data_IF_272655208260
#
_entry.id   IF_272655208260
#
_cell.length_a   1.000
_cell.length_b   1.000
_cell.length_c   1.000
_cell.angle_alpha   90.00
_cell.angle_beta   90.00
_cell.angle_gamma   90.00
#
_symmetry.space_group_name_H-M   'P 1'
#
loop_
_entity.id
_entity.type
_entity.pdbx_description
1 polymer ?
#
# COMPACT_ATOMS: atom_id res chain seq x y z
N UNK A 1 15.64 -21.59 31.91
CA UNK A 1 14.35 -21.89 31.08
C UNK A 1 13.53 -19.95 30.89
N UNK A 2 13.73 -19.84 29.08
CA UNK A 2 13.94 -18.55 28.75
C UNK A 2 12.00 -18.48 28.36
N UNK A 3 10.98 -18.37 29.22
CA UNK A 3 9.87 -17.93 29.47
C UNK A 3 9.75 -16.73 28.22
N UNK A 4 9.19 -17.54 26.87
CA UNK A 4 8.20 -16.44 26.31
C UNK A 4 7.20 -15.96 26.69
N UNK A 5 6.97 -14.79 26.66
CA UNK A 5 5.86 -14.09 27.87
C UNK A 5 4.66 -13.29 26.68
N UNK A 6 5.65 -13.47 25.01
CA UNK A 6 4.76 -13.77 23.80
C UNK A 6 4.73 -14.57 22.31
N UNK A 7 3.28 -14.95 22.09
CA UNK A 7 3.43 -15.82 20.75
C UNK A 7 2.55 -15.17 19.98
N UNK A 8 3.24 -15.01 18.75
CA UNK A 8 2.82 -14.39 17.78
C UNK A 8 1.76 -15.39 17.21
N UNK A 9 0.43 -14.92 17.15
CA UNK A 9 -1.40 -15.12 16.35
C UNK A 9 -1.07 -14.57 14.95
N UNK A 10 -1.19 -13.69 15.02
CA UNK A 10 -0.91 -13.22 13.39
C UNK A 10 0.19 -12.85 13.18
N UNK A 11 0.56 -13.16 11.92
CA UNK A 11 1.97 -12.14 11.28
C UNK A 11 1.44 -11.55 9.88
N UNK A 12 1.54 -10.44 10.13
CA UNK A 12 1.30 -9.81 8.96
C UNK A 12 1.85 -10.53 7.73
N UNK A 13 1.22 -10.29 6.30
CA UNK A 13 1.73 -10.85 4.90
C UNK A 13 3.05 -9.91 4.79
N UNK A 14 4.12 -11.11 4.80
CA UNK A 14 5.36 -10.15 4.06
C UNK A 14 5.35 -9.56 2.43
N UNK A 15 5.49 -8.63 2.39
CA UNK A 15 5.25 -7.73 1.02
C UNK A 15 6.60 -7.26 1.08
N UNK A 16 7.81 -8.04 0.44
CA UNK A 16 9.05 -7.51 0.27
C UNK A 16 9.15 -6.53 -0.99
N UNK A 17 8.55 -6.81 -1.63
CA UNK A 17 8.58 -6.10 -2.97
C UNK A 17 7.01 -5.24 -3.20
N UNK A 18 6.15 -5.53 -4.12
CA UNK A 18 5.13 -5.75 -4.80
C UNK A 18 4.37 -6.99 -4.81
N UNK A 19 2.55 -6.94 -4.52
CA UNK A 19 2.18 -7.69 -5.10
C UNK A 19 1.04 -6.85 -6.24
N UNK A 20 0.17 -7.77 -7.25
CA UNK A 20 -0.92 -8.05 -7.59
C UNK A 20 -2.19 -8.70 -7.26
N UNK A 21 -2.72 -7.69 -6.85
CA UNK A 21 -3.72 -8.97 -6.02
C UNK A 21 -5.23 -8.56 -6.09
N UNK A 22 -6.39 -9.44 -6.23
CA UNK A 22 -7.59 -9.40 -6.29
C UNK A 22 -8.37 -9.34 -4.62
N UNK A 23 -9.69 -8.70 -5.06
CA UNK A 23 -10.32 -8.69 -4.10
C UNK A 23 -10.83 -10.04 -3.01
N UNK A 24 -11.59 -10.86 -4.27
CA UNK A 24 -12.04 -11.93 -4.33
C UNK A 24 -11.27 -12.80 -5.76
N UNK A 25 -11.41 -14.28 -5.53
CA UNK A 25 -11.02 -15.17 -6.52
C UNK A 25 -12.36 -14.88 -7.61
N UNK A 26 -11.37 -14.49 -8.85
CA UNK A 26 -12.12 -14.32 -10.03
C UNK A 26 -13.09 -12.75 -10.01
N UNK A 27 -12.72 -11.99 -9.15
CA UNK A 27 -12.96 -10.35 -9.17
C UNK A 27 -12.11 -9.62 -10.33
N UNK A 28 -12.46 -8.43 -11.27
CA UNK A 28 -12.09 -7.64 -11.90
C UNK A 28 -11.38 -6.46 -10.88
N UNK A 29 -11.60 -6.96 -9.49
CA UNK A 29 -11.08 -5.67 -8.73
C UNK A 29 -10.08 -6.32 -8.09
N UNK A 30 -8.69 -5.57 -9.26
CA UNK A 30 -7.36 -5.95 -8.99
C UNK A 30 -6.46 -4.92 -8.76
N UNK A 31 -5.76 -4.76 -7.58
CA UNK A 31 -4.68 -4.16 -7.11
C UNK A 31 -3.24 -3.83 -7.25
N UNK A 32 -2.40 -3.12 -7.08
CA UNK A 32 -1.05 -3.27 -6.82
C UNK A 32 -0.79 -2.52 -5.23
N UNK A 33 -0.16 -3.65 -4.82
CA UNK A 33 -0.01 -3.65 -3.54
C UNK A 33 1.23 -3.63 -3.08
N UNK A 34 2.25 -2.14 -2.53
CA UNK A 34 3.18 -2.34 -1.78
C UNK A 34 3.58 -2.04 -0.57
N UNK A 35 4.54 -2.37 0.35
CA UNK A 35 4.84 -1.23 1.03
C UNK A 35 5.48 -0.57 1.31
N UNK A 36 5.46 0.95 2.09
CA UNK A 36 6.44 2.29 1.60
C UNK A 36 7.57 2.03 2.68
N UNK A 37 8.50 2.44 2.41
CA UNK A 37 9.54 2.71 3.52
C UNK A 37 9.59 3.64 3.83
N UNK A 38 8.44 4.08 3.93
CA UNK A 38 8.44 5.69 4.67
C UNK A 38 7.21 5.75 5.49
N UNK A 39 6.62 6.96 6.06
CA UNK A 39 5.29 7.30 7.09
C UNK A 39 4.26 7.68 5.87
N UNK A 40 3.37 6.78 6.14
CA UNK A 40 2.17 7.15 5.36
C UNK A 40 2.04 9.21 4.62
N UNK A 41 2.18 10.40 5.84
CA UNK A 41 2.39 11.35 5.21
C UNK A 41 3.10 11.85 4.15
N UNK A 42 4.13 11.08 4.22
CA UNK A 42 4.98 11.08 2.85
C UNK A 42 4.78 10.32 1.96
N UNK A 43 4.33 9.05 2.31
CA UNK A 43 4.15 8.63 0.96
C UNK A 43 2.74 8.86 0.09
N UNK A 44 1.93 9.55 1.09
CA UNK A 44 1.35 10.59 0.07
C UNK A 44 1.47 11.65 -0.29
N UNK A 45 2.57 12.52 -0.17
CA UNK A 45 3.28 13.17 -0.61
C UNK A 45 3.84 13.24 -1.89
N UNK A 46 5.08 12.10 -2.04
CA UNK A 46 5.54 11.37 -3.04
C UNK A 46 4.87 10.89 -4.04
N UNK A 47 3.02 10.40 -3.61
CA UNK A 47 2.62 9.82 -4.84
C UNK A 47 1.65 11.37 -4.97
N UNK A 48 1.27 11.92 -4.94
CA UNK A 48 0.74 13.45 -5.13
C UNK A 48 2.02 14.07 -6.38
N UNK A 49 3.31 13.76 -6.31
CA UNK A 49 4.37 14.65 -7.52
C UNK A 49 4.11 13.45 -8.52
N UNK A 50 4.12 12.40 -7.86
CA UNK A 50 4.37 11.57 -9.46
C UNK A 50 3.52 11.06 -10.22
N UNK A 51 1.69 11.68 -9.42
CA UNK A 51 1.02 11.87 -10.23
C UNK A 51 0.51 12.74 -10.74
N UNK A 52 1.85 14.16 -10.59
CA UNK A 52 1.59 15.96 -10.62
C UNK A 52 0.15 15.92 -10.47
N UNK A 53 -0.30 15.64 -9.47
CA UNK A 53 -1.59 16.12 -8.73
C UNK A 53 -1.76 17.61 -8.01
N UNK A 54 -2.47 18.51 -8.56
CA UNK A 54 -2.62 19.90 -8.12
C UNK A 54 -2.94 20.03 -6.87
N UNK A 55 -2.86 21.02 -6.30
CA UNK A 55 -3.22 20.91 -4.41
C UNK A 55 -4.77 20.78 -4.33
N UNK A 56 -5.85 20.99 -5.04
CA UNK A 56 -6.99 20.83 -5.13
C UNK A 56 -7.54 19.71 -5.17
N UNK A 57 -6.38 18.64 -6.37
CA UNK A 57 -6.59 17.37 -6.54
C UNK A 57 -6.62 16.56 -5.43
N UNK A 58 -7.74 15.59 -4.96
CA UNK A 58 -7.70 14.40 -4.19
C UNK A 58 -7.26 13.09 -4.47
N UNK A 59 -5.91 12.66 -3.88
CA UNK A 59 -5.03 11.39 -4.00
C UNK A 59 -6.01 10.36 -4.04
N UNK A 60 -7.13 10.50 -3.13
CA UNK A 60 -7.65 8.99 -3.24
C UNK A 60 -8.91 8.72 -4.74
N UNK A 61 -8.76 9.28 -5.27
CA UNK A 61 -9.23 9.20 -6.82
C UNK A 61 -8.94 10.34 -7.54
N UNK A 62 -9.19 9.94 -9.16
CA UNK A 62 -8.35 11.34 -9.85
C UNK A 62 -8.12 10.55 -11.10
N UNK A 63 -8.66 11.36 -11.77
CA UNK A 63 -8.42 11.27 -13.26
C UNK A 63 -6.75 11.79 -13.68
N UNK A 64 -6.35 10.77 -14.48
CA UNK A 64 -4.48 11.67 -14.89
C UNK A 64 -4.42 10.63 -16.66
N UNK A 65 -3.25 11.54 -17.12
CA UNK A 65 -3.04 10.82 -18.34
C UNK A 65 -1.56 10.35 -17.55
N UNK A 66 -1.29 8.91 -18.08
CA UNK A 66 0.01 8.47 -17.78
C UNK A 66 1.37 7.86 -18.36
N UNK A 67 0.28 7.84 -19.57
CA UNK A 67 1.02 7.79 -20.89
C UNK A 67 1.02 8.56 -22.01
N UNK A 68 2.03 9.10 -22.17
CA UNK A 68 2.74 10.14 -23.03
C UNK A 68 2.03 10.01 -24.49
N UNK A 69 2.35 8.29 -24.95
CA UNK A 69 1.63 8.00 -25.97
C UNK A 69 0.34 7.85 -26.64
N UNK A 70 -0.35 7.80 -25.43
CA UNK A 70 -1.85 7.42 -25.76
C UNK A 70 -2.46 8.87 -25.25
N UNK A 71 -2.88 9.04 -26.10
CA UNK A 71 -4.36 10.58 -25.80
C UNK A 71 -5.50 9.71 -24.99
N UNK A 72 -5.24 9.63 -23.75
CA UNK A 72 -6.26 8.53 -23.23
C UNK A 72 -5.92 8.71 -22.08
N UNK A 73 -7.05 9.05 -20.59
CA UNK A 73 -6.68 9.60 -19.07
C UNK A 73 -7.24 8.25 -18.67
N UNK A 74 -6.86 7.83 -17.70
CA UNK A 74 -7.42 6.64 -16.64
C UNK A 74 -7.87 7.07 -15.49
N UNK A 75 -8.66 6.44 -14.87
CA UNK A 75 -9.19 6.59 -13.54
C UNK A 75 -8.12 5.64 -12.28
N UNK A 76 -7.58 6.40 -11.91
CA UNK A 76 -6.64 6.43 -10.42
C UNK A 76 -7.00 6.25 -8.92
N UNK A 77 -7.27 5.27 -8.89
CA UNK A 77 -7.59 4.79 -7.03
C UNK A 77 -6.39 4.95 -6.20
N UNK A 78 -6.29 4.87 -5.03
CA UNK A 78 -5.05 5.02 -4.05
C UNK A 78 -5.90 5.10 -3.00
N UNK A 79 -5.76 3.90 -1.98
CA UNK A 79 -5.81 3.89 -0.76
C UNK A 79 -4.88 3.32 0.05
N UNK A 80 -4.81 3.21 1.03
CA UNK A 80 -3.73 2.75 2.61
C UNK A 80 -4.68 2.18 3.45
N UNK A 81 -4.14 0.57 3.43
CA UNK A 81 -4.17 -0.43 4.64
C UNK A 81 -3.26 -0.34 5.44
N UNK A 82 -3.78 -0.80 6.72
CA UNK A 82 -3.32 -1.29 7.79
C UNK A 82 -3.14 -2.13 8.18
N UNK A 83 -2.30 -3.21 8.38
CA UNK A 83 -2.25 -4.68 9.49
C UNK A 83 -1.38 -4.61 10.35
N UNK A 84 -1.76 -5.43 11.30
CA UNK A 84 -0.92 -5.23 12.39
C UNK A 84 -0.53 -6.57 12.87
N UNK A 85 0.87 -6.96 13.48
CA UNK A 85 0.73 -8.19 14.07
C UNK A 85 -0.02 -8.62 14.97
N UNK A 86 -0.30 -9.65 15.50
CA UNK A 86 -0.92 -9.77 16.88
C UNK A 86 -0.35 -11.05 17.51
N UNK A 87 -0.22 -10.62 18.75
CA UNK A 87 0.23 -11.92 19.47
C UNK A 87 -0.07 -11.64 21.29
N UNK A 88 -0.72 -13.00 21.16
CA UNK A 88 -0.57 -13.34 22.39
C UNK A 88 0.55 -13.58 23.74
N UNK A 89 -0.33 -12.51 24.84
CA UNK A 89 0.48 -12.02 25.95
C UNK A 89 0.25 -12.66 27.45
N UNK A 90 1.09 -13.67 27.98
CA UNK A 90 1.15 -14.59 28.79
C UNK A 90 1.52 -13.64 29.84
N UNK A 91 2.19 -12.60 29.72
CA UNK A 91 2.68 -11.61 31.04
C UNK A 91 1.39 -11.50 32.22
N UNK A 92 0.09 -11.57 31.87
CA UNK A 92 -0.53 -11.50 33.03
C UNK A 92 -0.46 -12.77 33.82
N UNK A 93 -0.49 -14.08 33.27
CA UNK A 93 -0.40 -15.14 33.80
C UNK A 93 1.06 -15.59 34.90
N UNK A 94 1.71 -14.73 34.89
CA UNK A 94 2.76 -14.85 35.72
C UNK A 94 2.76 -13.71 36.70
N UNK A 95 2.03 -12.82 36.57
CA UNK A 95 1.87 -11.49 37.42
C UNK A 95 0.61 -11.29 38.43
N UNK A 96 -0.70 -12.19 38.10
CA UNK A 96 -1.78 -12.13 38.97
C UNK A 96 -2.08 -13.63 38.56
N UNK A 97 -2.31 -14.39 39.85
CA UNK A 97 -3.24 -15.81 40.04
C UNK A 97 -4.18 -16.14 39.43
N UNK A 98 -5.15 -14.99 38.73
CA UNK A 98 -6.05 -15.18 37.54
C UNK A 98 -5.84 -14.65 36.27
N UNK A 99 -4.57 -14.18 35.93
CA UNK A 99 -4.23 -14.14 34.88
C UNK A 99 -4.17 -14.98 33.58
N UNK A 100 -4.97 -14.25 32.38
CA UNK A 100 -5.22 -15.02 31.19
C UNK A 100 -4.42 -14.19 30.18
N UNK A 101 -4.00 -15.04 29.24
CA UNK A 101 -3.56 -14.39 27.98
C UNK A 101 -4.22 -13.74 27.40
N UNK A 102 -3.84 -12.52 26.88
CA UNK A 102 -4.43 -10.96 26.43
C UNK A 102 -3.87 -11.26 25.00
N UNK A 103 -4.89 -10.77 23.33
CA UNK A 103 -4.61 -10.63 22.63
C UNK A 103 -3.54 -9.12 22.75
N UNK A 104 -2.68 -8.95 22.27
CA UNK A 104 -1.79 -7.47 21.70
C UNK A 104 -1.90 -7.59 20.57
N UNK A 105 -2.13 -5.95 20.50
CA UNK A 105 -1.44 -5.69 19.06
C UNK A 105 -0.25 -5.08 18.53
N UNK A 106 0.59 -5.78 17.86
CA UNK A 106 2.02 -5.25 17.45
C UNK A 106 2.25 -4.34 16.44
N UNK A 107 3.70 -3.66 16.19
CA UNK A 107 3.37 -2.83 14.94
C UNK A 107 2.70 -3.04 14.04
N UNK A 108 2.23 -1.59 13.69
CA UNK A 108 1.15 -1.56 12.50
C UNK A 108 2.35 -1.30 11.13
N UNK A 109 1.90 -1.93 10.09
CA UNK A 109 2.54 -1.88 8.65
C UNK A 109 1.52 -0.70 8.03
N UNK A 110 1.34 0.25 7.15
CA UNK A 110 1.00 0.40 6.28
C UNK A 110 1.45 -0.18 4.70
N UNK A 111 0.44 -0.61 3.53
CA UNK A 111 0.57 -0.41 2.39
C UNK A 111 -0.48 0.04 1.78
N UNK A 112 0.32 0.37 0.46
CA UNK A 112 -0.08 1.61 -0.13
C UNK A 112 -0.77 0.53 -1.57
N UNK A 113 -2.34 0.60 -1.77
CA UNK A 113 -2.92 0.19 -2.81
C UNK A 113 -3.40 1.23 -3.62
N UNK A 114 -3.20 0.54 -5.35
CA UNK A 114 -2.87 1.66 -6.26
C UNK A 114 -3.97 0.70 -6.97
N UNK A 115 -5.23 1.16 -7.76
CA UNK A 115 -5.66 0.57 -8.97
C UNK A 115 -5.81 1.97 -10.19
N UNK A 116 -5.63 1.67 -11.31
CA UNK A 116 -5.85 1.81 -12.43
C UNK A 116 -6.93 1.37 -13.50
N UNK A 117 -7.94 1.81 -14.14
CA UNK A 117 -8.99 1.94 -14.86
C UNK A 117 -8.70 2.62 -15.98
N UNK A 118 -9.16 1.74 -16.87
CA UNK A 118 -9.36 2.77 -18.23
C UNK A 118 -10.50 3.35 -18.11
N UNK A 119 -11.04 4.31 -19.32
CA UNK A 119 -12.27 5.08 -20.04
C UNK A 119 -13.49 3.87 -20.10
N UNK A 120 -13.45 2.52 -20.23
CA UNK A 120 -13.97 1.61 -20.28
C UNK A 120 -14.73 1.21 -18.99
N UNK A 121 -13.36 1.60 -17.65
CA UNK A 121 -14.34 1.12 -16.59
C UNK A 121 -13.21 -0.38 -16.56
N UNK A 122 -12.62 -0.80 -17.51
CA UNK A 122 -11.74 -2.23 -17.53
C UNK A 122 -10.77 -1.54 -16.70
N UNK A 123 -9.79 -2.55 -15.53
CA UNK A 123 -9.31 -2.88 -14.39
C UNK A 123 -7.72 -2.83 -15.67
N UNK A 124 -6.47 -1.86 -15.43
CA UNK A 124 -5.60 -2.05 -16.48
C UNK A 124 -4.75 -2.59 -15.87
N UNK A 125 -4.99 -3.04 -14.20
CA UNK A 125 -4.02 -4.73 -13.78
C UNK A 125 -4.79 -5.84 -14.40
N UNK A 126 -5.69 -6.12 -14.83
CA UNK A 126 -6.40 -7.65 -15.28
C UNK A 126 -5.16 -8.03 -16.53
N UNK A 127 -5.02 -8.83 -16.55
CA UNK A 127 -4.06 -9.94 -17.58
C UNK A 127 -4.60 -9.57 -18.89
N UNK A 128 -6.01 -9.71 -18.70
CA UNK A 128 -6.51 -9.33 -19.89
C UNK A 128 -6.54 -7.91 -20.81
N UNK A 129 -6.13 -7.46 -19.99
CA UNK A 129 -5.74 -5.51 -20.46
C UNK A 129 -4.79 -4.89 -21.69
N UNK A 130 -5.04 -4.77 -22.17
CA UNK A 130 -4.26 -4.18 -23.46
C UNK A 130 -2.94 -3.00 -22.29
N UNK A 131 -3.29 -3.02 -21.35
CA UNK A 131 -2.05 -1.86 -21.03
C UNK A 131 -1.73 -2.44 -19.43
N UNK A 132 -1.98 -3.55 -19.48
CA UNK A 132 -1.12 -4.47 -18.46
C UNK A 132 0.15 -4.13 -18.17
N UNK A 133 1.08 -4.63 -18.92
CA UNK A 133 2.48 -4.42 -18.94
C UNK A 133 2.92 -3.03 -18.55
N UNK A 134 2.35 -2.38 -19.22
CA UNK A 134 2.57 -0.86 -18.93
C UNK A 134 2.31 0.21 -17.91
N UNK A 135 1.24 -0.45 -17.63
CA UNK A 135 0.71 -0.34 -15.56
C UNK A 135 1.56 -0.49 -14.38
N UNK A 136 1.50 -2.09 -14.93
CA UNK A 136 2.71 -2.70 -14.07
C UNK A 136 4.56 -2.10 -14.16
N UNK A 137 4.68 -2.01 -15.41
CA UNK A 137 6.17 -0.71 -14.89
C UNK A 137 5.82 0.28 -14.53
N UNK A 138 5.45 1.11 -15.07
CA UNK A 138 4.49 2.48 -14.28
C UNK A 138 4.50 2.40 -12.84
N UNK A 139 3.96 1.60 -12.22
CA UNK A 139 3.64 1.31 -10.83
C UNK A 139 5.03 0.78 -10.19
N UNK A 140 5.81 -0.16 -10.66
CA UNK A 140 7.05 -0.50 -9.99
C UNK A 140 7.63 0.75 -9.72
N UNK A 141 7.99 1.62 -10.86
CA UNK A 141 8.68 2.71 -11.07
C UNK A 141 8.13 3.91 -9.65
N UNK A 142 6.91 3.75 -9.69
CA UNK A 142 6.54 4.82 -8.64
C UNK A 142 6.65 4.23 -7.17
N UNK A 143 6.48 2.84 -7.11
CA UNK A 143 6.82 2.32 -5.73
C UNK A 143 8.55 2.35 -5.58
N UNK A 144 9.66 2.40 -6.59
CA UNK A 144 11.23 2.36 -6.50
C UNK A 144 11.50 3.79 -6.18
N UNK A 145 10.74 4.91 -6.45
CA UNK A 145 11.12 6.16 -6.83
C UNK A 145 10.62 7.02 -5.38
N UNK A 146 9.36 6.37 -5.04
CA UNK A 146 8.81 6.59 -3.29
C UNK A 146 10.17 6.59 -2.10
N UNK A 147 10.42 5.66 -2.19
CA UNK A 147 12.27 5.17 -1.78
C UNK A 147 12.94 6.31 -1.52
N UNK A 148 13.57 7.04 -2.57
CA UNK A 148 14.02 7.53 -3.34
C UNK A 148 14.46 9.35 -3.30
N UNK A 149 12.57 9.72 -2.95
CA UNK A 149 12.54 11.03 -2.74
C UNK A 149 13.19 11.41 -1.63
N UNK A 150 14.31 12.76 -1.56
CA UNK A 150 14.97 13.13 0.07
C UNK A 150 14.22 14.03 0.42
N UNK A 151 13.54 13.40 1.50
CA UNK A 151 12.32 14.18 2.15
C UNK A 151 13.15 15.79 3.02
N UNK A 152 14.07 16.47 2.35
CA UNK A 152 14.55 17.43 2.33
C UNK A 152 14.98 18.30 1.27
N UNK A 153 14.51 18.44 0.61
CA UNK A 153 14.94 19.68 -0.58
C UNK A 153 14.48 20.33 0.17
N UNK A 154 14.71 22.12 0.76
CA UNK A 154 14.25 23.15 0.96
C UNK A 154 13.89 24.06 -0.20
N UNK A 155 12.33 24.36 0.30
CA UNK A 155 11.81 25.30 -1.36
C UNK A 155 12.86 26.35 -0.99
N UNK A 156 14.38 26.00 -2.09
CA UNK A 156 14.90 27.97 -2.28
C UNK A 156 13.86 28.29 -2.92
N UNK A 157 13.23 29.38 -2.26
CA UNK A 157 12.45 30.67 -2.30
C UNK A 157 13.69 31.74 -3.20
#
# INVERSE_FOLDING_TARGET
>A
MILYSCIPIKNVERVDQYKIVSSKKNSEDIYFLFKPEMSVPGAKYSLRRQFSLKDDQVLKSFTSKLFDNYDIEFDVEVSFELDNDEYLDFTPMFFDDNGRPEDKEGGAITFVQIKIMDQGGNNCLSPKSLFYNKTRLLLIEIRDNIKKEDYFRPIVK
#
